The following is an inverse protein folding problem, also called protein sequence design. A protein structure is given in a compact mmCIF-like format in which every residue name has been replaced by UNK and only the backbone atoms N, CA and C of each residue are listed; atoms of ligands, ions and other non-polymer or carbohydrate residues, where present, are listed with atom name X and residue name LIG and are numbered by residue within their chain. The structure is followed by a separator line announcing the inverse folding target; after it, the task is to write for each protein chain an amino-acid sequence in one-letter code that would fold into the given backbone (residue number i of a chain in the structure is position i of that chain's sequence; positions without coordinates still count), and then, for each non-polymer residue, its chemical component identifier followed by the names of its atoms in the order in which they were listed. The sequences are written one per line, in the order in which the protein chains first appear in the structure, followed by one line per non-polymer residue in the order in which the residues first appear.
data_IF_885673054542
#
_entry.id   IF_885673054542
#
_cell.length_a   1.000
_cell.length_b   1.000
_cell.length_c   1.000
_cell.angle_alpha   90.00
_cell.angle_beta   90.00
_cell.angle_gamma   90.00
#
_symmetry.space_group_name_H-M   'P 1'
#
loop_
_entity.id
_entity.type
_entity.pdbx_description
1 polymer ?
#
# COMPACT_ATOMS: atom_id res chain seq x y z
N UNK A 1 -13.34 2.61 10.61
CA UNK A 1 -12.27 2.94 9.55
C UNK A 1 -11.84 1.76 8.85
N UNK A 2 -11.61 2.09 8.23
CA UNK A 2 -10.73 1.41 6.94
C UNK A 2 -9.31 1.51 6.42
N UNK A 3 -8.34 1.37 6.38
CA UNK A 3 -7.20 1.24 5.99
C UNK A 3 -6.40 0.63 4.96
N UNK A 4 -6.35 1.01 3.72
CA UNK A 4 -5.77 0.26 2.60
C UNK A 4 -4.58 0.42 2.49
N UNK A 5 -4.10 -0.37 2.83
CA UNK A 5 -2.19 -0.25 3.15
C UNK A 5 -1.28 -0.34 1.53
N UNK A 6 -1.72 0.11 0.64
CA UNK A 6 -0.93 0.00 -0.55
C UNK A 6 -0.93 -1.50 -1.17
N UNK A 7 -0.89 -1.68 -2.81
CA UNK A 7 -1.26 -3.05 -3.53
C UNK A 7 -2.25 -3.69 -2.73
N UNK A 8 -3.22 -2.92 -3.01
CA UNK A 8 -4.96 -3.59 -2.47
C UNK A 8 -5.38 -4.07 -4.65
N UNK A 9 -4.17 -3.43 -5.83
CA UNK A 9 -4.67 -3.86 -6.65
C UNK A 9 -3.02 -4.25 -7.02
N UNK A 10 -3.16 -4.97 -8.26
CA UNK A 10 -1.81 -6.02 -9.09
C UNK A 10 -1.60 -4.41 -9.60
N UNK A 11 -2.61 -3.90 -9.94
CA UNK A 11 -2.00 -2.65 -10.92
C UNK A 11 -2.63 -1.49 -10.74
N UNK A 12 -2.64 -0.57 -10.68
CA UNK A 12 -4.28 0.78 -10.54
C UNK A 12 -3.32 1.88 -10.95
N UNK A 13 -3.65 2.62 -11.80
CA UNK A 13 -3.05 4.27 -12.19
C UNK A 13 -4.28 4.86 -11.87
N UNK A 14 -4.64 5.63 -11.52
CA UNK A 14 -6.48 6.82 -11.07
C UNK A 14 -6.19 7.39 -12.38
N UNK A 15 -5.31 7.92 -13.33
CA UNK A 15 -5.26 8.56 -14.70
C UNK A 15 -5.37 7.62 -16.38
N UNK A 16 -5.25 6.30 -15.99
CA UNK A 16 -5.10 5.28 -17.20
C UNK A 16 -6.66 4.60 -16.84
N UNK A 17 -7.31 5.10 -18.06
CA UNK A 17 -8.71 4.06 -18.68
C UNK A 17 -8.89 2.69 -18.63
N UNK A 18 -7.76 2.27 -19.43
CA UNK A 18 -7.49 0.93 -19.59
C UNK A 18 -7.49 0.13 -18.33
N UNK A 19 -6.21 0.39 -17.36
CA UNK A 19 -6.36 0.01 -16.26
C UNK A 19 -7.68 -0.23 -15.15
N UNK A 20 -8.28 0.71 -15.02
CA UNK A 20 -9.14 0.83 -14.72
C UNK A 20 -10.58 0.08 -15.20
N UNK A 21 -10.70 -0.38 -16.29
CA UNK A 21 -11.09 -1.66 -16.73
C UNK A 21 -11.38 -2.90 -15.93
N UNK A 22 -10.27 -3.74 -15.66
CA UNK A 22 -9.91 -4.45 -15.31
C UNK A 22 -10.31 -4.60 -13.71
N UNK A 23 -10.60 -3.60 -12.71
CA UNK A 23 -10.75 -3.20 -11.41
C UNK A 23 -12.33 -2.90 -11.27
N UNK A 24 -13.11 -2.22 -12.01
CA UNK A 24 -14.21 -1.24 -12.14
C UNK A 24 -14.98 -1.75 -10.87
N UNK A 25 -15.59 -2.95 -10.93
CA UNK A 25 -16.20 -3.17 -9.85
C UNK A 25 -15.49 -3.60 -8.73
N UNK A 26 -14.14 -3.39 -8.17
CA UNK A 26 -13.46 -3.04 -6.81
C UNK A 26 -13.97 -1.58 -6.59
N UNK A 27 -13.11 -0.57 -7.59
CA UNK A 27 -13.18 0.70 -7.60
C UNK A 27 -14.71 1.54 -6.90
N UNK A 28 -15.73 0.79 -7.93
CA UNK A 28 -17.06 1.08 -7.43
C UNK A 28 -17.72 0.81 -6.24
N UNK A 29 -17.04 -0.47 -6.05
CA UNK A 29 -17.26 -0.59 -4.63
C UNK A 29 -16.95 0.50 -3.42
N UNK A 30 -15.72 0.36 -3.51
CA UNK A 30 -14.56 1.31 -2.64
C UNK A 30 -15.92 2.67 -2.62
N UNK A 31 -15.75 3.23 -4.16
CA UNK A 31 -16.23 4.41 -3.63
C UNK A 31 -18.26 4.57 -3.51
N UNK A 32 -18.42 3.28 -3.09
CA UNK A 32 -19.89 3.27 -2.45
C UNK A 32 -19.61 3.25 -1.20
N UNK A 33 -18.67 2.43 -0.52
CA UNK A 33 -18.06 2.24 0.67
C UNK A 33 -17.89 3.64 1.35
N UNK A 34 -16.90 4.13 0.71
CA UNK A 34 -16.41 5.13 1.47
C UNK A 34 -17.67 6.78 1.56
N UNK A 35 -18.72 6.34 1.00
CA UNK A 35 -19.70 7.25 1.44
C UNK A 35 -20.37 6.95 3.12
N UNK A 36 -20.13 5.68 3.36
CA UNK A 36 -20.35 5.09 4.48
C UNK A 36 -19.62 4.69 5.96
N UNK A 37 -17.97 4.75 5.31
CA UNK A 37 -16.82 4.62 6.06
C UNK A 37 -15.94 5.20 5.77
N UNK A 38 -15.37 6.04 6.74
CA UNK A 38 -14.15 6.78 6.62
C UNK A 38 -12.91 5.74 6.03
N UNK A 39 -12.13 6.29 4.63
CA UNK A 39 -11.47 5.16 4.29
C UNK A 39 -10.15 5.89 4.16
N UNK A 40 -8.99 5.50 4.50
CA UNK A 40 -7.56 5.67 4.45
C UNK A 40 -7.14 4.87 3.29
N UNK A 41 -6.17 5.60 2.27
CA UNK A 41 -5.55 4.94 1.69
C UNK A 41 -4.00 4.97 1.45
N UNK A 42 -3.25 4.14 1.62
CA UNK A 42 -1.51 4.77 1.75
C UNK A 42 -1.55 4.22 0.05
N UNK A 43 -1.07 4.98 -0.77
CA UNK A 43 -0.83 4.30 -2.11
C UNK A 43 0.75 3.54 -2.02
N UNK A 44 0.54 2.74 -2.71
CA UNK A 44 1.54 1.73 -3.17
C UNK A 44 2.27 1.85 -4.08
N UNK A 45 3.29 0.95 -4.57
CA UNK A 45 4.28 0.52 -5.42
C UNK A 45 3.25 -0.18 -6.65
N UNK A 46 2.05 -0.47 -6.65
CA UNK A 46 1.55 -1.23 -7.50
C UNK A 46 0.11 -0.49 -7.95
N UNK A 47 0.10 0.58 -7.00
CA UNK A 47 -1.40 1.50 -6.73
C UNK A 47 -1.51 3.14 -6.33
N UNK A 48 -1.50 3.92 -7.31
CA UNK A 48 -0.51 4.85 -7.15
C UNK A 48 -1.81 6.14 -8.45
N UNK A 49 -1.75 7.18 -7.76
CA UNK A 49 -2.44 8.44 -8.70
C UNK A 49 -3.84 8.53 -8.24
N UNK A 50 -3.93 7.91 -7.07
CA UNK A 50 -5.40 7.46 -6.57
C UNK A 50 -6.72 8.63 -6.22
N UNK A 51 -5.60 10.19 -5.83
CA UNK A 51 -6.77 11.15 -5.10
C UNK A 51 -7.89 11.35 -6.13
N UNK A 52 -8.07 11.38 -7.21
CA UNK A 52 -9.44 12.24 -8.43
C UNK A 52 -9.56 10.74 -8.28
N UNK A 53 -9.34 9.62 -8.22
CA UNK A 53 -10.11 8.25 -8.72
C UNK A 53 -11.24 8.30 -6.89
N UNK A 54 -10.77 8.42 -6.22
CA UNK A 54 -11.59 8.26 -4.66
C UNK A 54 -11.48 9.48 -4.16
N UNK A 55 -12.51 10.07 -4.32
CA UNK A 55 -12.93 11.59 -4.15
C UNK A 55 -13.26 11.46 -2.21
N UNK A 56 -13.53 10.74 -2.16
CA UNK A 56 -14.67 10.06 -0.66
C UNK A 56 -13.41 9.64 0.34
N UNK A 57 -12.17 9.60 0.07
CA UNK A 57 -11.54 8.64 0.41
C UNK A 57 -10.32 9.62 0.66
N UNK A 58 -9.67 8.86 2.19
CA UNK A 58 -8.39 9.81 2.17
C UNK A 58 -7.31 9.19 1.89
N UNK A 59 -6.30 9.61 0.55
CA UNK A 59 -5.54 9.11 -0.16
C UNK A 59 -4.39 9.88 0.27
N UNK A 60 -3.23 8.78 0.43
CA UNK A 60 -1.76 9.68 0.56
C UNK A 60 -0.78 8.93 -0.12
N UNK A 61 -0.29 9.75 -0.78
CA UNK A 61 0.72 9.95 -1.73
C UNK A 61 1.73 8.95 -0.84
N UNK A 62 2.52 8.64 -1.89
CA UNK A 62 4.04 7.80 -1.02
C UNK A 62 4.88 8.94 -0.48
N UNK A 63 4.78 10.28 -1.14
CA UNK A 63 5.51 11.55 -0.44
C UNK A 63 5.08 12.05 0.83
N UNK A 64 3.57 11.72 1.19
CA UNK A 64 2.89 12.23 2.14
C UNK A 64 3.51 11.36 3.26
N UNK A 65 3.69 10.33 2.80
CA UNK A 65 3.53 8.72 4.21
C UNK A 65 5.04 9.27 4.99
N UNK A 66 5.37 8.62 5.25
CA UNK A 66 3.91 8.44 7.00
C UNK A 66 3.52 9.28 7.04
N UNK A 67 2.05 8.98 7.55
CA UNK A 67 0.77 9.57 8.39
C UNK A 67 1.05 9.36 9.49
N UNK A 68 0.64 10.72 10.68
CA UNK A 68 0.70 9.46 12.07
C UNK A 68 -0.77 9.96 12.58
N UNK A 69 -1.00 8.93 12.99
CA UNK A 69 -2.46 8.52 13.86
C UNK A 69 -1.90 8.49 15.08
N UNK A 70 -3.24 8.49 15.85
CA UNK A 70 -3.22 7.94 17.49
C UNK A 70 -4.12 6.63 17.53
N UNK A 71 -3.45 5.92 18.41
CA UNK A 71 -4.25 4.80 18.94
C UNK A 71 -4.03 4.55 20.58
N UNK A 72 -4.96 5.01 21.29
CA UNK A 72 -5.36 5.55 22.95
C UNK A 72 -4.22 6.69 22.74
N UNK A 73 -3.84 6.32 23.81
CA UNK A 73 -2.21 7.35 24.00
C UNK A 73 -0.56 7.25 23.31
N UNK A 74 -0.97 6.50 21.77
CA UNK A 74 0.36 5.89 21.17
C UNK A 74 0.43 6.78 19.81
N UNK A 75 1.45 7.22 19.49
CA UNK A 75 1.62 8.07 18.54
C UNK A 75 1.84 6.46 17.30
N UNK A 76 1.24 6.50 16.18
CA UNK A 76 1.15 5.71 15.51
C UNK A 76 1.34 6.28 14.03
N UNK A 77 2.81 5.76 13.78
CA UNK A 77 3.65 5.75 12.23
C UNK A 77 2.66 4.97 11.19
N UNK A 78 2.03 5.44 9.89
CA UNK A 78 1.56 4.07 9.22
C UNK A 78 2.21 4.74 7.09
N UNK A 79 2.54 3.77 6.89
CA UNK A 79 3.01 4.07 5.66
C UNK A 79 2.66 3.00 4.75
N UNK A 80 2.47 2.66 3.52
CA UNK A 80 2.53 1.37 2.76
C UNK A 80 4.07 0.30 3.04
N UNK A 81 4.94 1.21 3.30
CA UNK A 81 6.61 0.64 3.29
C UNK A 81 7.48 0.61 2.57
N UNK A 82 7.24 0.98 1.30
CA UNK A 82 8.29 1.42 -0.13
C UNK A 82 8.93 2.72 0.11
N UNK A 83 8.73 3.63 1.16
CA UNK A 83 9.40 4.82 1.14
C UNK A 83 10.78 4.70 1.43
N UNK A 84 11.48 4.00 2.44
CA UNK A 84 12.89 4.11 3.03
C UNK A 84 13.11 2.59 2.21
N UNK A 85 15.09 2.83 2.76
CA UNK A 85 15.55 1.17 1.95
C UNK A 85 15.26 0.24 1.32
N UNK A 86 14.79 1.36 0.14
CA UNK A 86 14.32 0.72 -1.39
C UNK A 86 15.90 0.86 -2.55
N UNK A 87 16.09 2.02 -2.29
CA UNK A 87 17.47 2.21 -2.97
C UNK A 87 17.08 3.25 -4.47
N UNK A 88 17.90 4.05 -4.91
CA UNK A 88 17.71 5.18 -5.78
C UNK A 88 17.09 4.61 -7.30
N UNK A 89 17.30 3.35 -7.41
CA UNK A 89 17.11 3.09 -8.88
C UNK A 89 15.17 2.86 -8.93
N UNK A 90 15.10 2.56 -7.71
CA UNK A 90 13.89 2.00 -7.09
C UNK A 90 13.01 4.05 -6.85
N UNK A 91 13.53 4.80 -6.09
CA UNK A 91 12.81 5.74 -5.91
C UNK A 91 12.64 6.38 -6.97
N UNK A 92 13.84 6.67 -8.03
CA UNK A 92 13.49 7.29 -9.72
C UNK A 92 12.26 6.47 -10.38
N UNK A 93 12.38 5.09 -10.22
CA UNK A 93 11.24 4.32 -11.00
C UNK A 93 10.06 4.97 -10.56
N UNK A 94 9.66 5.17 -8.82
CA UNK A 94 8.56 5.57 -8.42
C UNK A 94 8.10 7.01 -8.78
N UNK A 95 9.23 7.67 -8.64
CA UNK A 95 8.99 9.44 -9.08
C UNK A 95 9.01 9.53 -10.68
N UNK A 96 8.81 8.89 -11.49
CA UNK A 96 9.24 8.78 -12.95
C UNK A 96 7.57 8.20 -12.95
N UNK A 97 7.30 7.27 -12.35
CA UNK A 97 5.46 6.48 -13.36
C UNK A 97 4.61 7.31 -12.25
N UNK A 98 4.80 8.11 -11.43
CA UNK A 98 3.67 9.15 -10.36
C UNK A 98 3.72 10.24 -11.10
N UNK A 99 4.29 10.83 -12.41
CA UNK A 99 4.30 12.09 -12.84
C UNK A 99 3.34 11.68 -13.83
N UNK A 100 2.52 12.63 -14.14
CA UNK A 100 1.13 13.36 -15.22
C UNK A 100 2.19 13.10 -16.62
N UNK A 101 2.82 13.92 -16.76
CA UNK A 101 3.35 14.29 -18.03
C UNK A 101 4.02 12.88 -18.61
N UNK A 102 4.90 12.04 -17.79
CA UNK A 102 5.24 11.00 -18.13
C UNK A 102 4.54 10.09 -18.72
N UNK A 103 3.14 9.88 -17.58
CA UNK A 103 1.76 8.74 -18.37
C UNK A 103 1.34 9.23 -19.44
N UNK A 104 1.35 10.74 -19.54
CA UNK A 104 0.64 11.03 -20.67
C UNK A 104 1.58 10.99 -22.11
N UNK A 105 2.78 11.31 -21.73
CA UNK A 105 3.78 10.81 -23.09
C UNK A 105 3.65 9.07 -23.36
N UNK A 106 3.39 8.25 -22.81
CA UNK A 106 3.14 6.60 -22.30
C UNK A 106 1.90 6.56 -22.79
N UNK A 107 0.98 7.36 -23.13
CA UNK A 107 -0.73 7.01 -23.69
C UNK A 107 -0.13 6.08 -24.69
N UNK A 108 0.07 6.06 -25.71
CA UNK A 108 0.70 5.48 -27.11
C UNK A 108 0.22 3.51 -26.75
N UNK A 109 1.37 3.94 -25.94
CA UNK A 109 1.95 2.61 -25.76
C UNK A 109 1.50 2.02 -24.75
N UNK A 110 0.44 2.78 -23.31
CA UNK A 110 -0.07 2.11 -22.49
C UNK A 110 -0.68 0.48 -22.55
N UNK A 111 -1.11 0.13 -23.44
CA UNK A 111 -1.56 -0.90 -23.46
C UNK A 111 -1.12 -1.94 -23.84
N UNK A 112 0.01 -1.92 -24.24
CA UNK A 112 1.32 -3.00 -24.80
C UNK A 112 1.99 -3.58 -23.47
N UNK A 113 2.69 -1.75 -22.91
CA UNK A 113 2.98 -1.71 -21.21
C UNK A 113 2.60 -2.68 -20.12
N UNK A 114 0.78 -2.28 -20.23
CA UNK A 114 0.06 -2.73 -18.56
C UNK A 114 -0.12 -3.92 -19.36
N UNK A 115 -0.39 -4.72 -20.13
CA UNK A 115 -1.01 -6.37 -20.61
C UNK A 115 0.62 -6.75 -20.41
N UNK A 116 1.88 -6.34 -20.93
CA UNK A 116 3.50 -6.73 -20.35
C UNK A 116 3.80 -7.00 -18.95
N UNK A 117 3.47 -5.91 -18.23
CA UNK A 117 3.88 -5.82 -17.16
C UNK A 117 2.25 -6.64 -16.13
N UNK A 118 1.21 -6.95 -16.65
CA UNK A 118 0.18 -7.84 -16.05
C UNK A 118 0.34 -9.69 -16.10
N UNK A 119 1.12 -9.60 -17.73
CA UNK A 119 1.62 -10.87 -17.98
C UNK A 119 2.89 -11.51 -16.45
N UNK A 120 3.66 -10.26 -16.53
CA UNK A 120 5.00 -10.94 -15.81
C UNK A 120 4.41 -10.52 -14.37
N UNK A 121 3.27 -9.71 -13.83
CA UNK A 121 2.97 -9.99 -12.25
C UNK A 121 2.39 -11.37 -12.10
N UNK A 122 1.49 -11.85 -13.21
CA UNK A 122 0.98 -13.34 -12.79
C UNK A 122 1.64 -14.28 -12.37
N UNK A 123 2.70 -14.10 -12.92
CA UNK A 123 4.12 -15.22 -12.66
C UNK A 123 4.75 -15.00 -11.56
N UNK A 124 4.90 -13.94 -10.59
CA UNK A 124 5.60 -13.77 -10.15
C UNK A 124 5.45 -14.04 -8.56
N UNK A 125 6.02 -14.54 -7.58
CA UNK A 125 6.25 -15.70 -6.40
C UNK A 125 6.47 -14.38 -5.49
N UNK A 126 5.34 -14.04 -4.62
CA UNK A 126 5.19 -13.15 -3.70
C UNK A 126 5.07 -13.60 -2.29
N UNK A 127 5.16 -14.68 -2.02
CA UNK A 127 4.87 -15.49 -1.00
C UNK A 127 6.50 -16.15 -0.37
N UNK A 128 7.12 -15.35 0.33
CA UNK A 128 8.37 -15.78 0.91
C UNK A 128 8.75 -14.83 2.10
N UNK A 129 9.98 -15.68 3.12
CA UNK A 129 10.13 -15.15 4.04
C UNK A 129 11.85 -14.22 3.79
N UNK A 130 11.21 -12.99 3.87
CA UNK A 130 12.29 -12.10 3.38
C UNK A 130 13.61 -12.64 4.62
N UNK A 131 14.41 -12.34 3.81
CA UNK A 131 15.96 -13.34 4.49
C UNK A 131 16.62 -11.47 4.96
N UNK A 132 17.05 -11.42 6.03
CA UNK A 132 17.69 -10.11 6.56
C UNK A 132 16.51 -8.64 6.91
N UNK A 133 14.96 -9.26 7.17
CA UNK A 133 14.29 -8.69 6.90
C UNK A 133 14.14 -7.93 8.70
N UNK A 134 14.52 -8.40 9.75
CA UNK A 134 15.01 -7.79 11.25
C UNK A 134 15.69 -6.64 10.35
N UNK A 135 17.01 -6.68 10.06
CA UNK A 135 18.14 -5.70 10.25
C UNK A 135 17.32 -4.37 9.05
N UNK A 136 16.85 -4.83 7.68
CA UNK A 136 15.80 -4.11 7.17
C UNK A 136 14.84 -2.84 7.99
N UNK A 137 14.24 -3.99 8.84
CA UNK A 137 13.17 -3.36 9.66
C UNK A 137 14.18 -1.84 10.61
N UNK A 138 15.48 -2.52 11.23
CA UNK A 138 16.39 -1.15 12.15
C UNK A 138 16.60 -0.29 11.26
N UNK A 139 16.74 -0.11 10.01
CA UNK A 139 17.68 0.76 9.21
C UNK A 139 16.37 1.63 8.45
N UNK A 140 15.05 1.24 8.92
CA UNK A 140 13.29 2.02 8.46
C UNK A 140 12.95 2.30 9.75
N UNK A 141 13.34 1.74 11.05
CA UNK A 141 12.81 2.49 12.02
C UNK A 141 14.22 4.15 12.30
N UNK A 142 15.29 4.06 11.72
CA UNK A 142 15.75 5.47 11.92
C UNK A 142 15.08 6.14 11.48
N UNK A 143 14.52 6.44 10.28
CA UNK A 143 13.10 7.78 9.98
C UNK A 143 11.96 7.89 11.03
N UNK A 144 11.86 6.90 12.07
CA UNK A 144 10.23 6.91 12.58
C UNK A 144 10.71 7.44 13.89
N UNK A 145 11.74 8.16 13.95
CA UNK A 145 12.03 8.86 15.51
C UNK A 145 10.72 9.27 16.76
N UNK A 146 9.65 9.91 16.29
CA UNK A 146 8.65 10.45 16.93
C UNK A 146 7.40 9.16 17.16
N UNK A 147 7.34 8.24 16.97
CA UNK A 147 6.09 7.32 16.78
C UNK A 147 6.66 6.31 18.26
N UNK A 148 5.76 5.76 18.36
CA UNK A 148 5.73 5.18 19.08
C UNK A 148 5.42 3.58 18.96
N UNK A 149 4.70 3.46 17.81
CA UNK A 149 4.27 2.10 16.81
C UNK A 149 4.46 2.68 15.12
N UNK A 150 4.31 1.69 14.69
CA UNK A 150 5.03 2.07 12.90
C UNK A 150 4.55 0.31 12.23
N UNK A 151 3.75 0.99 11.50
CA UNK A 151 2.70 0.34 10.77
C UNK A 151 3.63 -0.14 9.19
N UNK A 152 3.43 -1.21 8.54
CA UNK A 152 3.60 -0.58 7.34
C UNK A 152 3.22 -2.04 6.74
N UNK A 153 2.75 -1.83 5.14
CA UNK A 153 2.46 -3.60 4.37
C UNK A 153 3.95 -3.71 4.20
N UNK A 154 4.03 -3.73 2.31
CA UNK A 154 4.41 -4.26 1.60
C UNK A 154 5.54 -5.43 1.62
N UNK A 155 6.04 -5.83 2.52
CA UNK A 155 6.78 -6.80 2.87
C UNK A 155 6.22 -8.07 2.97
N UNK A 156 5.04 -8.31 3.02
CA UNK A 156 4.32 -9.50 3.32
C UNK A 156 4.90 -10.87 4.45
N UNK A 157 5.12 -10.05 5.71
CA UNK A 157 5.75 -10.90 6.45
C UNK A 157 5.07 -11.00 7.63
N UNK A 158 3.99 -10.21 7.95
CA UNK A 158 2.87 -10.50 8.80
C UNK A 158 3.84 -10.79 10.30
N UNK A 159 4.52 -9.82 10.72
CA UNK A 159 5.56 -10.16 11.81
C UNK A 159 5.43 -8.62 13.04
N UNK A 160 5.74 -8.98 13.79
CA UNK A 160 5.97 -7.92 14.97
C UNK A 160 6.96 -7.78 15.54
N UNK A 161 8.26 -6.63 15.41
CA UNK A 161 9.67 -6.79 16.14
C UNK A 161 9.24 -5.28 17.00
N UNK A 162 9.87 -4.85 17.93
CA UNK A 162 9.67 -4.23 19.16
C UNK A 162 8.45 -3.39 18.78
N UNK A 163 8.33 -1.91 18.06
CA UNK A 163 7.27 -0.89 18.00
C UNK A 163 7.06 -1.41 16.47
N UNK A 164 7.90 -2.07 15.88
CA UNK A 164 7.16 -2.26 13.96
C UNK A 164 6.28 -3.53 14.09
N UNK A 165 5.46 -3.25 12.88
CA UNK A 165 4.51 -4.01 12.69
C UNK A 165 4.56 -4.51 11.28
N UNK A 166 4.60 -5.47 10.55
CA UNK A 166 4.56 -5.62 9.31
C UNK A 166 3.26 -6.56 9.21
N UNK A 167 2.53 -5.89 8.47
CA UNK A 167 0.98 -6.22 8.14
C UNK A 167 1.10 -7.50 7.28
N UNK A 168 0.24 -8.57 7.38
CA UNK A 168 -0.35 -9.54 6.65
C UNK A 168 -0.55 -8.89 5.20
N UNK A 169 0.00 -9.89 3.92
CA UNK A 169 -0.67 -10.13 2.58
C UNK A 169 -1.71 -10.60 2.89
N UNK A 170 -2.80 -10.23 2.40
CA UNK A 170 -4.33 -10.79 2.08
C UNK A 170 -3.59 -12.75 0.96
N UNK A 171 -2.75 -11.94 0.01
CA UNK A 171 -2.70 -13.55 -0.93
C UNK A 171 -1.72 -14.31 -0.15
N UNK A 172 -0.98 -13.80 0.59
CA UNK A 172 0.33 -14.70 1.29
C UNK A 172 -0.25 -15.66 2.74
N UNK A 173 -0.73 -15.20 3.71
CA UNK A 173 -1.17 -15.05 4.78
C UNK A 173 -2.40 -15.48 4.64
N UNK A 174 -3.57 -14.83 4.01
CA UNK A 174 -4.85 -14.66 3.73
C UNK A 174 -5.59 -14.01 5.06
N UNK A 175 -4.64 -13.14 5.69
CA UNK A 175 -4.94 -12.49 6.87
C UNK A 175 -5.30 -10.81 6.56
N UNK A 176 -5.66 -10.37 7.51
CA UNK A 176 -6.15 -9.10 8.02
C UNK A 176 -5.92 -8.16 9.27
N UNK A 177 -5.18 -7.39 9.37
CA UNK A 177 -5.03 -6.56 10.72
C UNK A 177 -6.11 -6.12 11.36
N UNK A 178 -6.35 -6.46 12.74
CA UNK A 178 -7.97 -5.72 12.76
C UNK A 178 -7.76 -4.68 14.31
N UNK A 179 -8.27 -3.80 14.73
CA UNK A 179 -7.87 -3.30 15.88
C UNK A 179 -9.12 -2.93 16.81
N UNK A 180 -9.05 -3.66 17.47
CA UNK A 180 -9.90 -3.77 19.22
C UNK A 180 -9.47 -3.65 20.66
N UNK A 181 -10.19 -2.77 20.97
CA UNK A 181 -9.48 -2.58 22.49
C UNK A 181 -8.10 -1.50 22.32
N UNK A 182 -7.69 -1.44 21.10
CA UNK A 182 -5.94 -0.39 21.60
C UNK A 182 -5.24 -1.54 20.94
N UNK A 183 -6.22 -2.80 21.09
CA UNK A 183 -4.69 -3.76 20.61
C UNK A 183 -5.09 -4.11 19.00
N UNK A 184 -3.81 -4.45 18.54
CA UNK A 184 -4.06 -4.89 17.19
C UNK A 184 -3.45 -6.50 16.84
N UNK A 185 -4.29 -7.00 16.23
CA UNK A 185 -4.73 -8.65 15.86
C UNK A 185 -4.39 -9.06 14.42
N UNK A 186 -3.79 -9.60 14.07
CA UNK A 186 -3.96 -10.76 12.83
C UNK A 186 -4.89 -11.83 12.50
N UNK A 187 -6.25 -11.35 11.79
CA UNK A 187 -7.15 -12.82 12.02
C UNK A 187 -7.26 -12.84 10.66
N UNK A 188 -7.37 -14.14 10.31
CA UNK A 188 -8.42 -14.42 8.83
C UNK A 188 -9.72 -13.86 8.30
N UNK A 189 -9.54 -14.09 7.22
CA UNK A 189 -10.78 -13.08 6.45
C UNK A 189 -12.03 -13.98 6.86
N UNK A 190 -11.87 -15.25 7.22
CA UNK A 190 -13.39 -16.19 7.73
C UNK A 190 -13.92 -15.61 9.22
N UNK A 191 -13.04 -15.03 9.76
CA UNK A 191 -13.13 -14.20 11.32
C UNK A 191 -13.81 -12.88 11.72
N UNK A 192 -13.59 -12.34 10.50
CA UNK A 192 -14.07 -11.07 10.19
C UNK A 192 -15.64 -10.90 10.82
#
# INVERSE_FOLDING_TARGET
QLFLMGDNFDLLFGHNDYIKTFSNEAITLLQRLSKKLEIHYFEGNHDFCLKELFPDVKVYSREEQPIMFTLGDKKVAISHGDKYVTGFGYDLYCTVLRNKTTLTLLKPFEKAIIDHRMKKLSKKHICYTLQGFEKRVEEILEHYTDADMVIEGHFHQAKVFGKYISLPSLACQGQVAVVRDGEIEFIELVQL
#
